data_IF_971317687520
#
_entry.id   IF_971317687520
#
_cell.length_a   1.000
_cell.length_b   1.000
_cell.length_c   1.000
_cell.angle_alpha   90.00
_cell.angle_beta   90.00
_cell.angle_gamma   90.00
#
_symmetry.space_group_name_H-M   'P 1'
#
loop_
_entity.id
_entity.type
_entity.pdbx_description
1 polymer ?
#
# COMPACT_ATOMS: atom_id res chain seq x y z
N UNK A 1 12.86 10.77 -3.02
CA UNK A 1 11.70 10.47 -2.84
C UNK A 1 11.19 9.32 -1.90
N UNK A 2 10.02 8.95 -1.68
CA UNK A 2 10.10 7.50 -1.08
C UNK A 2 8.40 6.88 -1.67
N UNK A 3 8.59 5.89 -1.74
CA UNK A 3 7.57 4.81 -2.12
C UNK A 3 7.64 3.88 -0.86
N UNK A 4 5.99 3.75 -0.76
CA UNK A 4 5.60 2.79 0.14
C UNK A 4 4.44 1.98 -0.42
N UNK A 5 4.64 0.48 -0.73
CA UNK A 5 3.42 -0.56 -0.78
C UNK A 5 2.50 -0.17 0.29
N UNK A 6 1.27 0.19 0.33
CA UNK A 6 0.02 -0.25 0.88
C UNK A 6 -0.66 -1.75 0.97
N UNK A 7 -0.71 -2.30 -0.01
CA UNK A 7 -1.10 -3.84 -0.41
C UNK A 7 -0.51 -4.03 -1.38
N UNK A 8 -0.28 -5.77 -1.06
CA UNK A 8 0.46 -6.53 -2.11
C UNK A 8 -0.22 -7.63 -2.87
N UNK A 9 -0.94 -8.10 -2.30
CA UNK A 9 -1.59 -9.51 -2.60
C UNK A 9 -2.30 -9.06 -4.20
N UNK A 10 -2.69 -10.04 -4.88
CA UNK A 10 -3.22 -10.33 -6.03
C UNK A 10 -4.12 -11.07 -5.98
N UNK A 11 -5.65 -10.14 -7.09
CA UNK A 11 -7.32 -10.78 -6.82
C UNK A 11 -7.85 -10.79 -5.53
N UNK A 12 -7.49 -11.05 -4.72
CA UNK A 12 -7.91 -11.16 -3.21
C UNK A 12 -6.90 -10.73 -2.18
N UNK A 13 -7.98 -10.12 -1.13
CA UNK A 13 -6.47 -9.97 0.36
C UNK A 13 -6.19 -11.46 1.02
N UNK A 14 -5.43 -11.43 1.83
CA UNK A 14 -5.32 -12.11 2.80
C UNK A 14 -5.22 -12.08 3.97
N UNK A 15 -5.43 -12.44 5.01
CA UNK A 15 -5.22 -12.14 6.25
C UNK A 15 -3.94 -11.40 6.59
N UNK A 16 -2.90 -11.09 5.79
CA UNK A 16 -1.94 -10.56 5.75
C UNK A 16 -1.03 -9.83 4.69
N UNK A 17 -1.86 -9.59 3.84
CA UNK A 17 -1.42 -8.70 2.44
C UNK A 17 -3.05 -8.11 2.16
N UNK A 18 -2.46 -6.90 1.29
CA UNK A 18 -4.29 -6.00 1.52
C UNK A 18 -4.15 -5.68 -0.03
N UNK A 19 -4.97 -5.44 -0.69
CA UNK A 19 -5.15 -5.16 -2.34
C UNK A 19 -4.58 -3.89 -2.95
N UNK A 20 -3.83 -3.98 -4.04
CA UNK A 20 -3.57 -3.46 -5.08
C UNK A 20 -3.26 -1.39 -4.23
N UNK A 21 -2.24 -1.45 -3.65
CA UNK A 21 -2.17 0.52 -3.64
C UNK A 21 -0.57 0.44 -3.24
N UNK A 22 0.31 1.44 -3.98
CA UNK A 22 1.16 2.20 -3.63
C UNK A 22 1.55 3.61 -3.61
N UNK A 23 1.86 4.08 -2.26
CA UNK A 23 2.08 5.32 -1.84
C UNK A 23 3.08 6.00 -2.36
N UNK A 24 3.31 7.13 -3.81
CA UNK A 24 4.80 7.89 -3.54
C UNK A 24 4.64 8.81 -2.80
N UNK A 25 5.88 9.43 -1.79
CA UNK A 25 5.53 10.75 -1.04
C UNK A 25 6.76 11.59 -1.97
N UNK A 26 6.46 12.82 -2.03
CA UNK A 26 7.47 13.55 -2.77
C UNK A 26 6.81 15.18 -1.83
N UNK A 27 7.79 15.99 -1.50
CA UNK A 27 7.45 17.17 -0.93
C UNK A 27 6.68 17.70 -0.46
N UNK A 28 5.83 16.78 0.00
CA UNK A 28 4.80 16.71 1.57
C UNK A 28 3.03 16.41 0.90
N UNK A 29 3.35 16.29 -0.59
CA UNK A 29 2.23 15.47 -1.35
C UNK A 29 2.29 14.13 -1.57
N UNK A 30 1.26 13.64 -2.10
CA UNK A 30 1.35 12.28 -1.64
C UNK A 30 0.22 11.78 -3.70
N UNK A 31 1.16 10.55 -4.29
CA UNK A 31 0.52 9.76 -4.92
C UNK A 31 0.17 8.62 -5.29
N UNK A 32 -0.89 8.05 -5.71
CA UNK A 32 -1.65 6.76 -5.51
C UNK A 32 -1.26 6.40 -6.57
N UNK A 33 -1.10 4.99 -6.18
CA UNK A 33 -0.91 3.81 -7.83
C UNK A 33 -1.60 2.95 -7.22
N UNK A 34 -2.80 2.76 -8.11
CA UNK A 34 -3.88 1.53 -7.74
C UNK A 34 -4.67 2.07 -6.02
N UNK A 35 -5.91 2.01 -5.73
CA UNK A 35 -6.48 2.05 -4.82
C UNK A 35 -7.67 0.94 -4.40
N UNK A 36 -7.25 0.12 -4.22
CA UNK A 36 -8.16 -1.49 -4.20
C UNK A 36 -8.12 -1.30 -2.32
N UNK A 37 -9.39 -1.97 -2.12
CA UNK A 37 -10.39 -2.27 -0.50
C UNK A 37 -8.97 -2.22 0.39
N UNK A 38 -10.01 -1.22 1.47
CA UNK A 38 -8.51 -1.57 2.44
C UNK A 38 -7.33 -0.05 2.34
N UNK A 39 -7.15 0.22 1.15
CA UNK A 39 -5.72 1.36 1.18
C UNK A 39 -5.87 2.16 1.40
N UNK A 40 -7.00 3.03 1.89
CA UNK A 40 -6.98 4.06 2.40
C UNK A 40 -6.56 3.50 4.01
N UNK A 41 -6.69 2.78 4.89
CA UNK A 41 -6.55 2.27 5.84
C UNK A 41 -4.60 2.17 6.30
N UNK A 42 -4.49 1.32 4.97
CA UNK A 42 -3.39 1.36 4.67
C UNK A 42 -1.97 2.36 5.35
N UNK A 43 -2.98 3.67 4.16
CA UNK A 43 -2.75 4.95 4.49
C UNK A 43 -2.24 5.63 5.86
N UNK A 44 -3.18 5.51 6.91
CA UNK A 44 -3.22 5.91 8.27
C UNK A 44 -2.12 5.01 8.80
N UNK A 45 -1.94 3.74 8.39
CA UNK A 45 -1.00 2.91 9.34
C UNK A 45 0.39 3.27 8.84
N UNK A 46 0.34 3.88 7.49
CA UNK A 46 1.77 3.76 7.24
C UNK A 46 1.93 5.77 7.52
N UNK A 47 1.36 6.25 8.43
CA UNK A 47 1.32 7.71 8.80
C UNK A 47 0.96 8.41 7.96
N UNK A 48 0.57 8.17 6.29
CA UNK A 48 0.22 8.71 5.17
C UNK A 48 -0.79 9.86 5.18
N UNK A 49 -1.12 11.25 5.33
CA UNK A 49 -2.02 12.06 5.62
C UNK A 49 -3.06 11.76 3.62
N UNK A 50 -3.85 10.92 4.18
CA UNK A 50 -4.98 11.37 2.71
C UNK A 50 -5.36 12.54 2.33
N UNK A 51 -5.46 13.69 3.04
CA UNK A 51 -6.01 15.12 2.36
C UNK A 51 -4.76 15.75 2.14
N UNK A 52 -3.23 14.73 1.69
CA UNK A 52 -2.01 15.16 1.21
C UNK A 52 -1.64 14.72 0.08
N UNK A 53 -3.14 13.89 -1.02
CA UNK A 53 -3.54 12.68 -1.85
C UNK A 53 -3.17 14.03 -3.08
N UNK A 54 -2.11 14.08 -3.45
CA UNK A 54 -2.64 15.14 -5.04
C UNK A 54 -2.72 14.62 -6.40
N UNK A 55 -3.15 13.29 -6.77
CA UNK A 55 -3.06 12.34 -7.67
C UNK A 55 -3.22 11.23 -7.23
N UNK A 56 -4.64 10.71 -7.96
CA UNK A 56 -4.80 8.93 -7.51
C UNK A 56 -4.69 8.13 -9.40
N UNK A 57 -3.71 7.28 -9.65
CA UNK A 57 -3.76 7.05 -10.90
C UNK A 57 -3.69 5.12 -10.59
N UNK A 58 -5.13 4.97 -11.36
CA UNK A 58 -6.04 3.31 -11.46
C UNK A 58 -4.99 2.77 -12.89
N UNK A 59 -4.44 1.74 -12.63
CA UNK A 59 -4.15 0.90 -13.74
C UNK A 59 -4.91 0.55 -14.81
N UNK A 60 -6.34 -0.24 -13.88
CA UNK A 60 -7.38 -1.12 -14.70
C UNK A 60 -8.26 -1.31 -13.86
N UNK A 61 -10.16 -1.70 -14.62
CA UNK A 61 -10.58 -2.24 -13.97
C UNK A 61 -10.96 -3.97 -13.81
N UNK A 62 -9.68 -3.94 -13.18
CA UNK A 62 -10.04 -5.41 -11.72
C UNK A 62 -10.44 -4.90 -10.44
N UNK A 63 -11.21 -5.63 -9.89
CA UNK A 63 -11.91 -4.76 -8.62
C UNK A 63 -11.07 -4.81 -7.39
N UNK A 64 -9.65 -5.52 -7.71
CA UNK A 64 -8.75 -5.36 -6.52
C UNK A 64 -7.96 -4.40 -6.79
N UNK A 65 -7.90 -2.98 -8.10
CA UNK A 65 -7.24 -2.03 -8.26
C UNK A 65 -8.25 -1.09 -7.79
N UNK A 66 -9.50 -0.54 -7.50
CA UNK A 66 -10.15 0.39 -7.65
C UNK A 66 -11.21 0.34 -6.09
N UNK A 67 -11.42 -0.97 -5.76
CA UNK A 67 -12.86 -0.91 -4.92
C UNK A 67 -12.71 0.14 -3.94
N UNK A 68 -11.72 0.69 -3.39
CA UNK A 68 -11.33 1.99 -1.97
C UNK A 68 -11.65 2.70 -2.61
N UNK A 69 -11.80 3.27 -4.08
CA UNK A 69 -11.80 4.69 -4.44
C UNK A 69 -12.42 5.52 -3.58
N UNK A 70 -14.11 5.01 -3.78
CA UNK A 70 -15.25 5.47 -3.09
C UNK A 70 -15.61 5.95 -1.84
N UNK A 71 -14.77 4.74 -1.28
CA UNK A 71 -14.40 5.20 -0.07
C UNK A 71 -13.67 6.08 0.48
N UNK A 72 -12.63 6.00 -0.36
CA UNK A 72 -11.43 7.06 -0.04
C UNK A 72 -12.18 8.70 -0.39
N UNK A 73 -12.69 8.70 -1.67
CA UNK A 73 -13.17 10.21 -2.03
C UNK A 73 -14.49 10.25 -1.02
N UNK A 74 -14.97 9.81 -0.30
CA UNK A 74 -16.27 10.54 0.35
C UNK A 74 -15.69 10.33 1.90
N UNK A 75 -14.21 10.48 2.02
CA UNK A 75 -13.36 10.58 3.53
C UNK A 75 -12.68 11.59 3.33
N UNK A 76 -12.63 11.94 2.16
CA UNK A 76 -11.95 13.55 1.55
C UNK A 76 -12.71 14.41 1.59
N UNK A 77 -13.91 14.21 1.19
CA UNK A 77 -15.32 15.25 1.25
C UNK A 77 -15.47 15.24 3.19
N UNK A 78 -15.22 13.83 3.65
CA UNK A 78 -15.59 14.29 5.42
C UNK A 78 -14.38 15.09 5.92
N UNK A 79 -13.28 15.24 5.33
CA UNK A 79 -12.01 15.57 5.92
C UNK A 79 -12.07 17.18 5.66
N UNK A 80 -13.46 17.53 4.46
CA UNK A 80 -13.21 19.11 4.06
C UNK A 80 -12.33 19.14 3.02
N UNK A 81 -11.81 18.33 2.59
CA UNK A 81 -10.89 18.85 1.41
C UNK A 81 -11.28 20.13 0.59
N UNK A 82 -10.48 20.87 0.00
CA UNK A 82 -10.62 21.99 -0.64
C UNK A 82 -9.88 22.06 -1.80
N UNK A 83 -8.66 21.49 -1.88
CA UNK A 83 -7.86 21.35 -3.09
C UNK A 83 -7.98 20.25 -3.61
N UNK A 84 -8.17 21.05 -5.19
CA UNK A 84 -8.64 19.92 -6.32
C UNK A 84 -7.27 18.44 -6.52
N UNK A 85 -8.22 17.48 -6.92
CA UNK A 85 -7.39 16.02 -6.90
C UNK A 85 -7.56 15.54 -8.58
N UNK A 86 -6.35 15.35 -8.95
CA UNK A 86 -6.18 14.43 -10.30
C UNK A 86 -6.88 12.47 -10.38
N UNK A 87 -7.38 12.36 -10.82
CA UNK A 87 -7.89 10.69 -11.01
C UNK A 87 -7.49 10.59 -12.52
N UNK A 88 -6.14 10.01 -12.89
CA UNK A 88 -6.03 9.28 -13.93
C UNK A 88 -6.48 7.64 -14.10
N UNK A 89 -6.12 7.38 -15.16
CA UNK A 89 -6.59 5.79 -15.62
C UNK A 89 -7.19 5.45 -16.90
N UNK A 90 -7.59 4.25 -17.32
CA UNK A 90 -8.77 3.89 -18.17
C UNK A 90 -10.14 4.77 -18.47
N UNK A 91 -10.08 4.70 -19.65
CA UNK A 91 -11.62 5.33 -20.14
C UNK A 91 -12.67 5.19 -19.47
N UNK A 92 -14.02 5.39 -19.14
CA UNK A 92 -14.67 5.12 -18.20
C UNK A 92 -14.50 5.22 -16.28
N UNK A 93 -13.26 5.85 -16.20
CA UNK A 93 -12.95 6.09 -14.84
C UNK A 93 -13.90 7.13 -14.29
N UNK A 94 -14.04 8.41 -14.95
CA UNK A 94 -14.71 9.37 -14.86
C UNK A 94 -16.47 9.09 -14.82
N UNK A 95 -16.88 8.04 -15.66
CA UNK A 95 -18.00 7.75 -15.68
C UNK A 95 -18.77 7.17 -14.18
N UNK A 96 -17.67 6.21 -14.15
CA UNK A 96 -17.43 5.36 -13.00
C UNK A 96 -17.61 5.90 -11.46
N UNK A 97 -16.66 6.73 -11.09
CA UNK A 97 -17.01 8.11 -10.12
C UNK A 97 -17.80 8.61 -9.97
N UNK A 98 -18.23 9.43 -11.58
CA UNK A 98 -19.45 10.63 -11.36
C UNK A 98 -20.90 9.60 -11.01
N UNK A 99 -20.49 8.29 -11.48
CA UNK A 99 -21.78 7.74 -10.91
C UNK A 99 -22.03 6.97 -9.46
N UNK A 100 -20.64 6.89 -9.30
CA UNK A 100 -21.32 6.35 -7.68
C UNK A 100 -21.70 7.49 -6.90
N UNK A 101 -21.35 8.46 -7.02
CA UNK A 101 -21.36 9.99 -6.26
C UNK A 101 -22.70 10.43 -6.45
N UNK A 102 -23.46 10.25 -7.41
CA UNK A 102 -24.88 10.24 -7.79
C UNK A 102 -25.65 9.32 -7.22
N UNK A 103 -25.45 8.29 -7.35
CA UNK A 103 -26.47 7.58 -6.74
C UNK A 103 -26.17 7.31 -5.08
N UNK A 104 -25.07 7.44 -4.76
CA UNK A 104 -24.78 7.73 -2.92
C UNK A 104 -24.92 8.88 -2.86
N UNK A 105 -25.70 9.91 -3.80
CA UNK A 105 -25.82 11.21 -3.09
C UNK A 105 -24.73 12.03 -2.17
N UNK A 106 -23.19 12.16 -2.83
CA UNK A 106 -22.50 12.78 -2.61
C UNK A 106 -21.95 13.87 -2.94
N UNK A 107 -21.95 14.79 -2.84
CA UNK A 107 -21.55 16.26 -3.16
C UNK A 107 -20.04 16.32 -2.72
N UNK A 108 -19.04 16.55 -3.66
CA UNK A 108 -17.84 17.06 -3.39
C UNK A 108 -17.37 18.80 -2.87
N UNK A 109 -16.71 19.10 -2.11
CA UNK A 109 -16.42 20.09 -1.49
C UNK A 109 -15.29 20.53 -2.71
N UNK A 110 -14.62 19.86 -3.37
CA UNK A 110 -13.12 19.93 -4.18
C UNK A 110 -13.31 19.13 -5.85
N UNK A 111 -12.66 20.10 -6.29
CA UNK A 111 -13.04 19.43 -7.80
C UNK A 111 -11.81 18.44 -8.49
N UNK A 112 -13.00 17.15 -8.94
CA UNK A 112 -11.74 16.13 -9.46
C UNK A 112 -11.56 16.51 -10.98
N UNK A 113 -10.05 16.71 -11.54
CA UNK A 113 -9.63 16.83 -12.53
C UNK A 113 -9.47 15.04 -13.02
N UNK A 114 -10.18 14.85 -14.31
CA UNK A 114 -9.87 13.48 -14.58
C UNK A 114 -8.86 13.37 -15.97
N UNK A 115 -7.78 12.40 -16.23
CA UNK A 115 -6.91 12.19 -16.90
C UNK A 115 -7.35 10.82 -17.47
N UNK A 116 -8.32 11.09 -18.43
CA UNK A 116 -8.58 9.29 -19.28
C UNK A 116 -8.01 9.08 -20.31
N UNK A 117 -6.99 7.81 -20.61
CA UNK A 117 -6.45 6.80 -21.33
C UNK A 117 -7.50 6.53 -22.35
N UNK A 118 -6.93 6.47 -23.47
CA UNK A 118 -7.66 5.48 -24.17
C UNK A 118 -7.03 4.06 -24.75
N UNK A 119 -7.65 2.82 -24.99
CA UNK A 119 -6.90 1.87 -25.33
C UNK A 119 -5.88 2.57 -26.59
N UNK A 120 -6.28 3.25 -27.85
CA UNK A 120 -4.86 3.48 -28.77
C UNK A 120 -4.18 4.23 -28.38
N UNK A 121 -3.99 4.66 -26.91
CA UNK A 121 -2.75 5.47 -26.90
C UNK A 121 -1.47 4.89 -26.50
N UNK A 122 -0.28 5.00 -27.05
CA UNK A 122 0.60 4.71 -26.82
C UNK A 122 1.66 4.56 -26.06
N UNK A 123 1.28 6.54 -25.35
CA UNK A 123 1.80 7.04 -24.35
C UNK A 123 1.00 8.29 -24.28
N UNK A 124 0.86 8.59 -23.01
CA UNK A 124 -0.37 9.84 -22.73
C UNK A 124 0.38 10.04 -20.93
N UNK A 125 0.53 11.75 -21.58
CA UNK A 125 1.01 12.51 -20.05
C UNK A 125 0.01 12.88 -19.25
N UNK A 126 -0.34 12.02 -18.32
CA UNK A 126 -1.59 11.81 -17.37
C UNK A 126 -1.55 13.21 -16.25
N UNK A 127 0.26 13.65 -16.60
CA UNK A 127 0.11 14.89 -15.55
C UNK A 127 1.66 15.08 -15.92
N UNK A 128 1.52 16.77 -16.16
CA UNK A 128 2.61 17.80 -16.65
C UNK A 128 2.83 18.70 -16.03
N UNK A 129 3.81 18.80 -14.36
CA UNK A 129 4.11 20.03 -13.35
C UNK A 129 5.21 20.42 -13.55
N UNK A 130 5.27 21.77 -13.35
CA UNK A 130 6.91 22.33 -13.43
C UNK A 130 7.96 21.85 -13.09
N UNK A 131 7.65 20.70 -12.59
CA UNK A 131 8.82 19.76 -11.86
C UNK A 131 8.81 18.32 -11.57
N UNK A 132 8.04 17.92 -12.04
CA UNK A 132 7.54 16.50 -12.33
C UNK A 132 6.94 16.42 -13.27
N UNK A 133 6.73 14.89 -14.04
CA UNK A 133 5.59 14.22 -15.02
C UNK A 133 5.34 12.83 -14.58
N UNK A 134 4.01 12.65 -14.94
CA UNK A 134 3.90 11.47 -15.08
C UNK A 134 3.49 11.10 -16.38
N UNK A 135 4.09 9.61 -16.86
CA UNK A 135 3.61 9.13 -18.04
C UNK A 135 2.92 7.65 -17.58
N UNK A 136 1.90 7.68 -18.80
CA UNK A 136 1.17 6.50 -18.76
C UNK A 136 1.06 5.63 -20.05
N UNK A 137 1.23 4.46 -19.65
CA UNK A 137 1.27 3.27 -21.41
C UNK A 137 0.74 2.51 -21.29
N UNK A 138 0.02 1.87 -21.87
CA UNK A 138 -0.37 0.40 -22.14
C UNK A 138 0.65 -0.77 -21.92
N UNK A 139 0.00 -1.33 -21.05
CA UNK A 139 -0.23 -3.05 -20.69
C UNK A 139 -0.37 -3.80 -21.24
N UNK A 140 0.26 -5.50 -21.52
CA UNK A 140 -0.23 -6.24 -21.64
C UNK A 140 -1.04 -7.04 -20.84
N UNK A 141 -2.53 -7.17 -20.38
CA UNK A 141 -3.57 -8.06 -19.47
C UNK A 141 -4.63 -8.60 -20.08
N UNK A 142 -5.36 -9.12 -19.63
CA UNK A 142 -6.56 -9.04 -20.19
C UNK A 142 -7.46 -8.05 -20.34
N UNK A 143 -7.47 -7.37 -19.16
CA UNK A 143 -8.37 -6.14 -19.61
C UNK A 143 -7.57 -4.96 -19.87
N UNK A 144 -7.97 -4.41 -20.53
CA UNK A 144 -7.13 -3.19 -21.03
C UNK A 144 -6.72 -2.12 -19.23
N UNK A 145 -4.89 -2.20 -19.47
CA UNK A 145 -4.19 -1.75 -18.08
C UNK A 145 -3.23 -0.86 -18.58
N UNK A 146 -2.78 -0.07 -17.79
CA UNK A 146 -1.91 0.82 -17.27
C UNK A 146 -1.08 0.90 -16.68
N UNK A 147 0.84 0.91 -17.01
CA UNK A 147 1.81 1.48 -16.05
C UNK A 147 1.62 2.89 -16.64
N UNK A 148 2.49 2.98 -15.44
CA UNK A 148 2.92 4.14 -14.95
C UNK A 148 3.98 4.89 -14.47
N UNK A 149 4.75 6.26 -14.72
CA UNK A 149 6.40 6.32 -14.55
C UNK A 149 5.93 7.98 -13.94
N UNK A 150 6.32 8.05 -12.23
CA UNK A 150 6.57 9.42 -11.95
C UNK A 150 8.16 9.90 -12.55
N UNK A 151 8.06 10.83 -13.12
CA UNK A 151 9.60 11.76 -13.56
C UNK A 151 9.55 12.93 -12.86
N UNK A 152 10.29 13.28 -11.52
CA UNK A 152 11.41 15.17 -11.69
C UNK A 152 12.21 15.16 -12.82
N UNK A 153 12.05 16.41 -13.16
CA UNK A 153 12.28 16.66 -14.09
C UNK A 153 13.45 17.17 -13.55
N UNK A 154 15.36 17.28 -14.41
CA UNK A 154 16.38 17.36 -14.16
C UNK A 154 16.63 19.08 -13.00
N UNK A 155 17.22 18.63 -12.59
CA UNK A 155 17.77 20.02 -11.52
C UNK A 155 18.56 20.32 -12.06
N UNK A 156 18.48 21.63 -12.11
CA UNK A 156 20.70 22.50 -12.26
C UNK A 156 21.56 21.87 -11.56
N UNK A 157 22.55 21.80 -11.68
CA UNK A 157 23.70 21.32 -10.72
C UNK A 157 24.19 22.11 -9.79
N UNK A 158 24.81 21.70 -8.90
CA UNK A 158 25.00 23.07 -7.87
C UNK A 158 25.70 23.92 -7.92
N UNK A 159 26.00 24.83 -8.01
CA UNK A 159 26.73 26.31 -7.90
C UNK A 159 27.66 26.01 -7.06
N UNK A 160 28.56 25.69 -7.83
CA UNK A 160 30.53 26.36 -6.88
C UNK A 160 30.01 27.65 -5.99
N UNK A 161 29.63 27.82 -4.85
CA UNK A 161 29.58 28.91 -4.08
C UNK A 161 31.25 29.62 -4.04
N UNK A 162 32.08 28.90 -3.59
CA UNK A 162 33.04 29.46 -3.74
C UNK A 162 33.69 30.20 -4.92
N UNK A 163 33.72 29.42 -5.92
CA UNK A 163 34.00 29.82 -7.57
C UNK A 163 33.24 31.34 -7.30
N UNK A 164 31.92 30.92 -7.41
CA UNK A 164 31.16 32.33 -7.63
C UNK A 164 31.61 33.43 -6.76
N UNK A 165 31.71 33.60 -5.25
CA UNK A 165 31.67 34.36 -4.41
C UNK A 165 33.59 34.87 -5.06
N UNK A 166 34.76 34.18 -5.92
CA UNK A 166 35.70 34.42 -6.11
C UNK A 166 36.09 35.29 -7.21
N UNK A 167 34.58 35.00 -8.05
CA UNK A 167 34.09 35.82 -9.37
C UNK A 167 33.40 37.29 -8.99
N UNK A 168 33.31 37.27 -8.00
CA UNK A 168 32.07 38.86 -8.01
C UNK A 168 30.43 38.22 -7.68
N UNK A 169 30.05 37.06 -8.30
CA UNK A 169 28.84 36.32 -8.36
C UNK A 169 27.98 36.99 -7.38
N UNK A 170 27.34 37.73 -6.94
CA UNK A 170 26.26 38.20 -6.07
C UNK A 170 24.74 38.77 -6.12
N UNK A 171 24.33 38.64 -7.57
CA UNK A 171 23.11 38.38 -7.57
C UNK A 171 22.44 37.62 -8.10
N UNK A 172 21.29 37.68 -7.66
CA UNK A 172 20.21 36.28 -7.68
C UNK A 172 19.93 36.33 -8.97
N UNK A 173 19.61 37.17 -9.75
CA UNK A 173 19.48 37.14 -11.45
C UNK A 173 20.54 36.43 -12.26
N UNK A 174 21.58 36.60 -11.34
CA UNK A 174 23.22 36.01 -12.71
C UNK A 174 22.95 34.77 -12.14
N UNK A 175 22.51 34.47 -10.60
CA UNK A 175 22.62 33.02 -10.16
C UNK A 175 21.78 31.96 -11.01
N UNK A 176 20.45 33.01 -11.48
CA UNK A 176 18.88 32.52 -12.05
C UNK A 176 19.78 32.03 -13.32
N UNK A 177 20.53 33.19 -13.98
CA UNK A 177 20.82 32.71 -15.77
C UNK A 177 21.75 31.94 -15.23
N UNK A 178 22.64 31.45 -14.55
CA UNK A 178 23.71 30.72 -14.81
C UNK A 178 23.19 29.42 -14.36
N UNK A 179 21.94 28.81 -13.84
CA UNK A 179 21.19 28.01 -12.91
C UNK A 179 20.26 27.36 -14.26
N UNK A 180 19.86 27.71 -15.25
CA UNK A 180 19.78 28.05 -16.58
C UNK A 180 20.40 27.51 -17.58
N UNK A 181 21.51 27.48 -17.50
CA UNK A 181 22.47 27.53 -18.62
C UNK A 181 23.00 28.49 -19.43
N UNK A 182 22.79 29.76 -19.13
CA UNK A 182 23.29 31.15 -19.82
C UNK A 182 24.42 31.85 -18.84
N UNK A 183 25.21 31.50 -19.38
CA UNK A 183 26.37 32.86 -20.03
C UNK A 183 26.11 34.09 -19.01
N UNK A 184 26.45 34.76 -18.44
CA UNK A 184 26.41 36.07 -17.76
C UNK A 184 27.81 36.75 -17.65
N UNK A 185 27.56 38.49 -17.87
CA UNK A 185 28.80 39.26 -17.83
C UNK A 185 28.25 40.31 -16.75
N UNK A 186 29.96 40.62 -15.90
CA UNK A 186 29.96 41.29 -15.09
C UNK A 186 29.87 42.59 -15.27
N UNK A 187 29.84 43.28 -14.11
CA UNK A 187 30.10 45.03 -14.27
C UNK A 187 31.55 45.29 -15.03
N UNK A 188 32.51 44.59 -14.96
CA UNK A 188 33.86 44.92 -14.93
C UNK A 188 33.91 44.48 -16.58
N UNK A 189 32.69 43.69 -16.85
CA UNK A 189 33.01 43.16 -18.32
C UNK A 189 33.45 41.71 -18.59
N UNK A 190 33.69 41.33 -17.56
CA UNK A 190 33.40 40.12 -17.70
C UNK A 190 32.91 38.73 -18.10
N UNK A 191 33.02 38.00 -18.77
CA UNK A 191 31.62 36.94 -18.96
C UNK A 191 32.20 35.51 -18.45
N UNK A 192 31.19 35.21 -17.80
CA UNK A 192 31.32 33.98 -16.92
C UNK A 192 30.09 32.56 -17.83
N UNK A 193 30.85 31.62 -18.10
CA UNK A 193 30.21 31.14 -18.84
C UNK A 193 29.75 29.59 -17.67
N UNK A 194 28.09 29.27 -18.14
CA UNK A 194 27.38 28.55 -16.87
C UNK A 194 28.15 27.19 -16.29
N UNK A 195 28.25 26.57 -17.26
CA UNK A 195 29.35 25.53 -16.80
C UNK A 195 30.54 25.83 -15.84
N UNK A 196 31.15 26.96 -16.23
CA UNK A 196 31.94 27.31 -14.75
C UNK A 196 32.10 26.95 -13.62
N UNK A 197 30.78 27.41 -13.42
CA UNK A 197 29.85 27.74 -12.23
C UNK A 197 28.71 26.58 -11.41
N UNK A 198 28.46 25.99 -12.79
CA UNK A 198 27.17 25.28 -12.26
C UNK A 198 27.76 23.81 -12.77
N UNK A 199 27.88 22.72 -11.89
CA UNK A 199 28.48 21.59 -12.27
C UNK A 199 27.67 20.71 -12.98
N UNK A 200 27.16 20.08 -13.75
CA UNK A 200 26.49 19.03 -14.54
C UNK A 200 24.99 19.15 -13.74
N UNK A 201 23.96 18.65 -14.37
CA UNK A 201 22.63 18.39 -14.34
C UNK A 201 22.31 17.54 -13.64
N UNK A 202 21.56 17.24 -11.99
CA UNK A 202 21.08 16.35 -11.40
C UNK A 202 19.98 15.36 -11.93
N UNK A 203 20.47 14.21 -12.31
CA UNK A 203 18.82 13.60 -12.88
C UNK A 203 17.56 13.55 -12.05
N UNK A 204 16.43 13.74 -12.12
CA UNK A 204 15.54 13.94 -11.18
C UNK A 204 15.41 12.61 -10.70
N UNK A 205 14.31 12.40 -9.39
CA UNK A 205 14.21 10.98 -8.76
C UNK A 205 12.74 10.80 -9.59
N UNK A 206 13.27 9.04 -9.82
CA UNK A 206 12.19 8.49 -10.77
C UNK A 206 11.76 6.99 -10.53
N UNK A 207 10.47 7.03 -10.71
CA UNK A 207 9.44 5.68 -10.16
C UNK A 207 8.96 5.61 -11.32
N UNK A 208 8.60 3.32 -11.51
CA UNK A 208 7.78 3.16 -12.03
C UNK A 208 6.74 2.06 -11.71
N UNK A 209 5.46 2.21 -11.79
CA UNK A 209 4.44 1.46 -11.33
C UNK A 209 3.98 0.90 -12.54
N UNK A 210 4.54 -0.64 -12.86
CA UNK A 210 4.24 -1.43 -13.49
C UNK A 210 3.11 -2.56 -12.59
N UNK A 211 1.87 -2.30 -12.52
CA UNK A 211 1.02 -3.29 -11.92
C UNK A 211 0.91 -4.85 -13.39
N UNK A 212 -0.67 -4.83 -13.23
CA UNK A 212 -0.84 -6.67 -14.04
C UNK A 212 -0.43 -6.43 -15.61
N UNK A 213 0.42 -7.21 -15.99
CA UNK A 213 0.70 -7.64 -16.77
C UNK A 213 1.67 -8.68 -17.54
N UNK A 214 1.47 -9.23 -18.71
CA UNK A 214 2.28 -10.34 -18.94
C UNK A 214 3.61 -9.88 -19.48
N UNK A 215 4.77 -10.32 -19.70
CA UNK A 215 6.39 -9.32 -19.92
C UNK A 215 5.86 -8.58 -21.41
N UNK A 216 5.86 -7.26 -21.30
CA UNK A 216 5.51 -6.34 -22.49
C UNK A 216 6.98 -5.30 -22.66
N UNK A 217 7.51 -4.28 -24.19
CA UNK A 217 7.88 -3.90 -24.50
C UNK A 217 7.69 -2.35 -23.46
N UNK A 218 6.89 -1.93 -23.39
CA UNK A 218 5.68 -1.11 -22.53
C UNK A 218 6.56 -0.70 -20.82
N UNK A 219 6.46 -2.05 -20.19
CA UNK A 219 6.64 -2.05 -19.00
C UNK A 219 8.36 -1.62 -19.08
N UNK A 220 9.26 -1.55 -20.30
CA UNK A 220 10.81 -1.79 -20.19
C UNK A 220 10.68 -0.13 -20.40
N UNK A 221 10.23 0.63 -21.68
CA UNK A 221 9.95 2.00 -21.64
C UNK A 221 9.49 2.81 -20.27
N UNK A 222 8.72 2.34 -19.56
CA UNK A 222 8.16 3.21 -18.46
C UNK A 222 9.50 2.83 -17.46
N UNK A 223 10.04 1.48 -17.36
CA UNK A 223 10.96 1.27 -16.48
C UNK A 223 12.13 2.04 -16.61
N UNK A 224 12.58 2.54 -17.80
CA UNK A 224 14.07 2.72 -18.50
C UNK A 224 14.78 3.90 -17.81
N UNK A 225 16.04 3.18 -16.88
CA UNK A 225 16.69 4.32 -15.84
C UNK A 225 15.99 4.77 -14.93
N UNK A 226 15.01 3.79 -14.15
CA UNK A 226 14.14 4.52 -13.15
C UNK A 226 15.26 4.04 -12.02
N UNK A 227 15.17 4.96 -10.94
CA UNK A 227 15.41 4.58 -9.61
C UNK A 227 14.99 3.18 -8.95
N UNK A 228 13.85 3.30 -8.80
CA UNK A 228 12.93 2.62 -8.12
C UNK A 228 11.82 2.04 -9.91
N UNK A 229 11.81 0.31 -10.46
CA UNK A 229 10.72 -0.09 -10.08
C UNK A 229 9.89 -1.10 -9.91
N UNK A 230 8.69 -0.78 -9.08
CA UNK A 230 7.83 -1.65 -8.83
C UNK A 230 7.31 -2.59 -10.08
N UNK A 231 7.30 -3.52 -10.11
CA UNK A 231 6.73 -4.49 -10.62
C UNK A 231 5.98 -5.59 -10.44
N UNK A 232 5.10 -6.44 -10.57
CA UNK A 232 3.94 -7.63 -10.18
C UNK A 232 4.55 -8.73 -10.54
N UNK A 233 4.54 -9.79 -9.30
CA UNK A 233 5.43 -11.17 -9.86
C UNK A 233 4.52 -12.03 -9.19
N UNK A 234 2.82 -11.81 -10.04
CA UNK A 234 1.82 -12.64 -9.26
C UNK A 234 2.16 -14.40 -9.39
N UNK A 235 3.31 -14.76 -9.86
CA UNK A 235 3.63 -16.17 -10.10
C UNK A 235 5.03 -16.34 -9.96
N UNK A 236 5.56 -17.38 -9.91
CA UNK A 236 7.24 -17.83 -10.42
C UNK A 236 7.42 -18.42 -11.27
N UNK A 237 8.43 -18.95 -11.67
CA UNK A 237 8.79 -19.40 -13.21
C UNK A 237 8.01 -20.81 -13.42
N UNK A 238 8.00 -21.35 -12.00
CA UNK A 238 7.49 -22.77 -12.96
C UNK A 238 5.81 -22.54 -12.81
N UNK A 239 5.15 -21.41 -12.85
CA UNK A 239 3.42 -21.04 -13.33
C UNK A 239 4.04 -20.34 -14.66
N UNK A 240 4.76 -20.32 -15.45
CA UNK A 240 4.31 -18.83 -16.34
C UNK A 240 3.90 -19.02 -17.09
N UNK A 241 2.98 -20.35 -17.80
CA UNK A 241 1.83 -20.66 -18.61
C UNK A 241 0.46 -20.32 -18.10
N UNK A 242 0.80 -20.65 -16.53
CA UNK A 242 -0.45 -19.78 -15.48
C UNK A 242 -0.90 -18.05 -15.60
N UNK A 243 0.92 -17.85 -15.53
CA UNK A 243 0.89 -16.06 -15.50
C UNK A 243 0.49 -15.53 -17.17
N UNK A 244 0.86 -16.25 -17.91
CA UNK A 244 0.18 -15.83 -19.48
C UNK A 244 -1.08 -15.93 -19.60
N UNK A 245 -1.56 -17.16 -19.22
CA UNK A 245 -3.51 -17.46 -19.17
C UNK A 245 -4.05 -16.25 -18.46
N UNK A 246 -3.45 -15.70 -17.64
CA UNK A 246 -4.26 -14.87 -16.41
C UNK A 246 -3.06 -13.47 -16.73
N UNK A 247 -2.78 -13.35 -17.58
CA UNK A 247 -2.29 -11.79 -18.14
C UNK A 247 -1.43 -11.05 -17.23
N UNK A 248 -0.81 -12.27 -16.46
CA UNK A 248 0.21 -11.83 -14.91
C UNK A 248 1.96 -12.13 -15.84
N UNK A 249 2.63 -11.49 -14.77
CA UNK A 249 4.48 -11.83 -14.90
C UNK A 249 4.78 -13.23 -13.91
N UNK A 250 5.77 -13.58 -14.34
CA UNK A 250 6.46 -14.48 -13.33
C UNK A 250 7.77 -13.47 -12.56
N UNK A 251 8.05 -13.31 -11.22
CA UNK A 251 9.31 -12.94 -10.97
C UNK A 251 10.59 -13.05 -11.76
N UNK A 252 10.97 -13.68 -12.21
CA UNK A 252 11.50 -13.95 -13.97
C UNK A 252 11.66 -12.72 -14.75
N UNK A 253 10.07 -12.67 -15.38
CA UNK A 253 9.88 -11.57 -16.36
C UNK A 253 10.20 -9.84 -15.53
N UNK A 254 9.58 -10.09 -14.42
CA UNK A 254 9.76 -8.50 -13.79
C UNK A 254 11.17 -8.41 -13.49
N UNK A 255 12.12 -9.18 -13.46
CA UNK A 255 13.18 -9.15 -13.19
C UNK A 255 14.20 -8.89 -14.74
N UNK A 256 13.53 -9.44 -15.44
CA UNK A 256 13.29 -9.22 -16.62
C UNK A 256 13.25 -7.62 -17.49
N UNK A 257 12.69 -7.27 -17.11
CA UNK A 257 11.91 -5.95 -17.06
C UNK A 257 13.26 -5.19 -16.66
N UNK A 258 13.48 -5.45 -15.01
CA UNK A 258 14.40 -5.00 -14.76
C UNK A 258 15.72 -4.53 -15.45
N UNK A 259 15.87 -5.64 -15.75
CA UNK A 259 17.69 -5.54 -16.51
C UNK A 259 17.68 -5.20 -17.72
N UNK A 260 16.48 -5.37 -18.70
CA UNK A 260 16.29 -4.61 -20.14
C UNK A 260 16.37 -2.92 -19.57
N UNK A 261 15.35 -2.38 -18.56
CA UNK A 261 15.08 -1.10 -18.61
C UNK A 261 16.49 -0.26 -17.71
N UNK A 262 17.35 -1.24 -17.30
CA UNK A 262 18.71 -0.53 -16.64
C UNK A 262 18.24 0.16 -15.13
N UNK A 263 16.85 -0.30 -14.60
CA UNK A 263 16.52 0.52 -13.28
C UNK A 263 17.45 -0.08 -12.25
N UNK A 264 17.34 0.96 -11.01
CA UNK A 264 18.43 1.09 -9.88
C UNK A 264 17.80 -0.43 -8.95
N UNK A 265 16.24 -0.49 -8.84
CA UNK A 265 15.99 -1.16 -7.91
C UNK A 265 14.82 -2.06 -8.18
N UNK A 266 14.75 -3.15 -8.17
CA UNK A 266 13.20 -3.55 -8.88
C UNK A 266 12.86 -4.14 -7.33
N UNK A 267 11.53 -3.96 -6.99
CA UNK A 267 10.24 -4.17 -5.67
C UNK A 267 9.42 -4.80 -6.44
N UNK A 268 9.41 -5.92 -6.40
CA UNK A 268 7.91 -6.75 -6.66
C UNK A 268 7.29 -7.22 -5.51
N UNK A 269 5.69 -7.55 -6.29
CA UNK A 269 4.79 -7.26 -5.75
C UNK A 269 3.54 -8.15 -6.45
N UNK A 270 2.16 -7.38 -6.23
CA UNK A 270 1.10 -7.82 -6.25
C UNK A 270 1.64 -9.86 -6.66
N UNK A 271 1.36 -10.38 -4.91
CA UNK A 271 1.54 -11.57 -4.68
C UNK A 271 0.33 -12.62 -5.07
N UNK A 272 0.21 -13.95 -5.59
CA UNK A 272 -1.25 -14.56 -5.61
C UNK A 272 -1.20 -15.08 -4.29
N UNK A 273 -2.29 -15.33 -3.56
CA UNK A 273 -2.21 -15.98 -2.69
C UNK A 273 -1.95 -17.05 -2.15
N UNK A 274 -1.03 -17.92 -3.30
CA UNK A 274 -1.08 -19.61 -3.18
C UNK A 274 0.66 -19.37 -2.37
N UNK A 275 1.24 -18.42 -2.46
CA UNK A 275 2.89 -17.78 -2.27
C UNK A 275 2.42 -17.86 -0.37
N UNK A 276 2.79 -18.56 0.30
CA UNK A 276 3.09 -18.62 2.26
C UNK A 276 3.94 -18.12 1.97
N UNK A 277 5.13 -18.02 1.42
CA UNK A 277 6.67 -18.15 1.77
C UNK A 277 6.82 -16.99 0.16
N UNK A 278 7.26 -15.79 0.21
CA UNK A 278 7.70 -14.97 -0.59
C UNK A 278 8.78 -14.69 -1.03
N UNK A 279 9.87 -15.77 -0.58
CA UNK A 279 11.15 -15.63 -0.47
C UNK A 279 11.82 -16.69 -1.88
N UNK A 280 10.88 -17.68 -2.41
CA UNK A 280 10.94 -18.15 -3.79
C UNK A 280 10.87 -17.26 -4.72
N UNK A 281 10.25 -16.17 -4.78
CA UNK A 281 9.49 -15.27 -5.90
C UNK A 281 10.79 -14.38 -5.78
N UNK A 282 11.27 -13.74 -4.46
CA UNK A 282 12.31 -13.49 -4.53
C UNK A 282 13.49 -13.76 -4.72
N UNK A 283 13.79 -14.77 -4.85
CA UNK A 283 14.95 -15.92 -4.97
C UNK A 283 15.42 -15.80 -6.72
N UNK A 284 14.14 -16.17 -7.17
CA UNK A 284 14.25 -16.36 -9.07
C UNK A 284 14.39 -15.15 -9.70
N UNK A 285 13.54 -13.64 -8.89
CA UNK A 285 14.23 -12.68 -9.07
C UNK A 285 15.35 -12.13 -9.16
N UNK A 286 15.86 -12.82 -7.93
CA UNK A 286 17.11 -11.79 -7.73
C UNK A 286 18.41 -12.53 -8.91
N UNK A 287 17.73 -14.12 -9.45
CA UNK A 287 18.74 -14.77 -10.30
C UNK A 287 18.52 -13.97 -11.53
N UNK A 288 18.09 -13.02 -11.91
CA UNK A 288 17.63 -12.06 -13.27
C UNK A 288 18.43 -10.89 -12.92
N UNK A 289 17.75 -10.48 -11.73
CA UNK A 289 18.37 -9.03 -11.31
C UNK A 289 18.44 -8.69 -10.02
N UNK A 290 19.89 -8.79 -9.56
CA UNK A 290 20.50 -9.04 -8.12
C UNK A 290 20.04 -7.90 -7.25
N UNK A 291 19.81 -6.88 -7.52
CA UNK A 291 18.72 -5.30 -6.94
C UNK A 291 17.37 -5.61 -6.97
N UNK A 292 16.82 -6.50 -6.25
CA UNK A 292 15.22 -6.86 -6.06
C UNK A 292 15.36 -6.97 -4.71
N UNK A 293 14.07 -6.56 -4.24
CA UNK A 293 13.31 -6.45 -2.65
C UNK A 293 12.26 -7.58 -2.89
N UNK A 294 12.09 -8.18 -2.31
CA UNK A 294 9.88 -7.97 -1.57
C UNK A 294 9.79 -6.54 -1.33
N UNK A 295 8.01 -6.50 -1.79
CA UNK A 295 7.30 -5.18 -1.43
C UNK A 295 6.75 -5.85 -0.33
N UNK A 296 7.10 -5.04 0.91
CA UNK A 296 6.69 -5.10 2.50
C UNK A 296 5.64 -3.88 2.75
N UNK A 297 4.23 -4.39 3.22
CA UNK A 297 2.88 -3.39 3.49
C UNK A 297 3.76 -2.53 4.37
N UNK A 298 3.57 -0.84 4.61
CA UNK A 298 4.21 -0.03 5.17
C UNK A 298 5.55 0.51 5.16
N UNK A 299 6.15 -0.35 4.65
CA UNK A 299 8.07 -0.16 4.28
C UNK A 299 7.97 0.70 3.54
N UNK A 300 8.85 2.15 4.54
CA UNK A 300 9.21 2.76 3.29
C UNK A 300 10.57 2.47 2.69
N UNK A 301 10.57 2.87 1.51
CA UNK A 301 11.55 2.75 0.59
C UNK A 301 12.32 3.82 0.00
N UNK A 302 13.47 4.13 0.09
CA UNK A 302 13.48 5.67 -0.54
C UNK A 302 14.49 5.53 -1.90
N UNK A 303 14.55 6.27 -2.72
CA UNK A 303 15.30 6.62 -4.33
C UNK A 303 16.47 7.40 -3.62
N UNK A 304 17.09 7.37 -2.89
CA UNK A 304 18.47 7.86 -2.36
C UNK A 304 18.53 6.54 -0.99
N UNK A 305 19.48 5.21 -1.49
CA UNK A 305 19.27 4.78 -0.17
C UNK A 305 20.46 5.00 0.81
N UNK A 306 20.83 6.17 0.80
CA UNK A 306 21.84 6.72 1.74
C UNK A 306 20.81 7.12 3.05
N UNK A 307 19.51 7.99 2.15
CA UNK A 307 18.42 7.73 3.37
C UNK A 307 17.79 6.82 4.19
N UNK A 308 18.41 5.48 3.47
CA UNK A 308 18.06 4.30 4.93
C UNK A 308 18.76 4.13 6.04
N UNK A 309 19.69 4.64 5.83
CA UNK A 309 20.78 4.30 7.12
C UNK A 309 20.48 5.00 8.08
N UNK A 310 20.32 3.60 9.20
CA UNK A 310 19.26 4.04 10.75
C UNK A 310 18.20 3.63 10.29
N UNK A 311 17.08 3.55 9.65
CA UNK A 311 15.56 2.67 9.94
C UNK A 311 15.75 1.54 9.96
N UNK A 312 17.08 0.63 9.49
CA UNK A 312 17.02 -0.72 9.72
C UNK A 312 18.85 -0.79 10.28
N UNK A 313 18.83 -1.09 11.42
CA UNK A 313 20.19 -1.81 11.94
C UNK A 313 19.72 -3.14 11.77
N UNK A 314 20.34 -4.18 11.45
CA UNK A 314 20.61 -5.52 11.45
C UNK A 314 20.73 -6.48 13.13
N UNK A 315 19.72 -6.84 13.18
CA UNK A 315 19.61 -7.03 14.91
C UNK A 315 20.75 -8.41 15.19
N UNK A 316 21.48 -8.13 14.62
CA UNK A 316 22.32 -10.03 14.39
C UNK A 316 23.79 -9.47 14.19
N UNK A 317 24.49 -9.36 16.08
CA UNK A 317 25.67 -9.76 15.80
C UNK A 317 26.37 -11.17 15.45
N UNK A 318 27.18 -10.98 14.25
CA UNK A 318 27.77 -12.20 13.83
C UNK A 318 28.51 -12.43 15.24
N UNK A 319 28.41 -13.73 16.01
CA UNK A 319 29.23 -14.21 16.64
C UNK A 319 30.40 -15.05 16.06
N UNK A 320 31.42 -14.68 15.68
CA UNK A 320 32.39 -15.64 15.21
C UNK A 320 32.74 -17.18 16.53
N UNK A 321 32.24 -18.16 15.41
CA UNK A 321 32.24 -19.18 16.23
C UNK A 321 33.38 -19.93 16.06
N UNK A 322 34.83 -19.44 15.87
CA UNK A 322 36.02 -19.72 15.58
C UNK A 322 37.34 -18.67 16.32
N UNK A 323 36.42 -18.27 17.55
CA UNK A 323 37.83 -18.27 19.08
C UNK A 323 37.03 -18.93 20.26
N UNK A 324 37.32 -19.92 20.69
CA UNK A 324 37.67 -20.19 22.08
C UNK A 324 38.18 -21.92 21.98
N UNK A 325 39.14 -22.24 21.66
CA UNK A 325 39.95 -23.26 21.65
C UNK A 325 40.99 -22.82 22.54
N UNK A 326 41.03 -23.60 23.76
CA UNK A 326 42.39 -23.05 24.48
C UNK A 326 42.69 -21.78 24.95
N UNK A 327 42.80 -21.66 26.69
CA UNK A 327 43.43 -21.42 27.77
C UNK A 327 43.04 -20.99 28.83
N UNK A 328 43.35 -21.84 29.73
CA UNK A 328 43.02 -21.01 31.24
C UNK A 328 41.79 -21.82 32.38
N UNK A 329 41.63 -22.50 33.54
CA UNK A 329 42.84 -22.01 34.24
C UNK A 329 42.00 -23.21 35.56
N UNK A 330 41.96 -23.80 36.22
CA UNK A 330 41.42 -24.08 37.39
C UNK A 330 42.49 -23.54 38.44
N UNK A 331 41.37 -22.51 39.35
CA UNK A 331 42.11 -22.01 40.51
C UNK A 331 41.01 -21.55 41.65
N UNK A 332 40.84 -22.19 42.12
CA UNK A 332 39.85 -21.11 43.72
C UNK A 332 39.63 -22.82 44.32
N UNK A 333 40.05 -22.07 46.04
CA UNK A 333 39.89 -22.60 47.10
C UNK A 333 39.89 -23.70 47.74
N UNK A 334 41.34 -23.95 48.24
CA UNK A 334 41.52 -24.81 49.69
C UNK A 334 40.91 -24.42 50.41
N UNK A 335 39.78 -25.15 51.10
CA UNK A 335 39.44 -25.17 52.58
C UNK A 335 39.47 -26.79 52.58
N UNK A 336 39.80 -26.91 54.00
CA UNK A 336 40.44 -28.44 54.52
C UNK A 336 39.72 -29.55 55.19
N UNK A 337 39.75 -30.40 55.16
CA UNK A 337 39.65 -31.59 56.37
C UNK A 337 38.30 -32.70 56.27
N UNK A 338 39.10 -33.52 55.80
CA UNK A 338 38.15 -35.18 56.27
C UNK A 338 36.84 -35.46 55.95
N UNK A 339 36.77 -36.56 55.75
CA UNK A 339 36.25 -37.85 55.92
C UNK A 339 35.05 -38.39 55.95
N UNK A 340 34.56 -39.55 55.66
CA UNK A 340 33.94 -40.47 56.01
C UNK A 340 32.02 -40.36 55.41
N UNK A 341 32.23 -41.56 54.29
CA UNK A 341 31.23 -42.29 54.23
C UNK A 341 29.80 -42.26 54.19
N UNK A 342 28.67 -42.77 53.64
CA UNK A 342 27.27 -42.90 53.96
C UNK A 342 26.48 -42.60 52.41
N UNK A 343 25.88 -43.74 52.25
CA UNK A 343 25.16 -44.66 51.29
C UNK A 343 23.53 -43.43 51.34
N UNK A 344 23.07 -43.46 49.88
CA UNK A 344 21.85 -44.16 49.73
C UNK A 344 20.24 -42.60 49.82
N UNK A 345 19.69 -42.85 48.58
CA UNK A 345 18.03 -43.07 48.77
C UNK A 345 16.73 -41.73 49.58
N UNK A 346 16.59 -40.90 48.48
CA UNK A 346 14.78 -41.23 47.91
C UNK A 346 13.63 -40.96 48.40
N UNK A 347 12.59 -39.89 47.82
CA UNK A 347 11.49 -39.33 48.59
C UNK A 347 10.92 -38.58 47.60
N UNK A 348 9.21 -38.84 47.34
CA UNK A 348 8.45 -37.91 46.55
C UNK A 348 7.04 -37.49 47.10
N UNK A 349 6.97 -36.27 47.61
CA UNK A 349 5.14 -36.12 46.96
C UNK A 349 4.07 -35.40 47.99
N UNK A 350 3.77 -34.32 47.16
CA UNK A 350 2.34 -33.28 46.84
C UNK A 350 1.24 -33.24 47.99
N UNK A 351 0.58 -32.68 48.27
CA UNK A 351 -1.19 -32.00 48.31
C UNK A 351 -1.31 -30.95 49.35
N UNK A 352 -2.03 -30.23 49.75
CA UNK A 352 -3.96 -30.25 48.60
C UNK A 352 -4.23 -28.56 49.59
N UNK A 353 -5.18 -27.85 49.09
CA UNK A 353 -5.79 -26.75 49.55
C UNK A 353 -7.52 -26.82 49.72
N UNK A 354 -8.23 -25.67 50.33
CA UNK A 354 -9.53 -25.40 50.72
C UNK A 354 -9.64 -23.83 50.83
N UNK A 355 -10.47 -22.43 50.82
CA UNK A 355 -11.82 -22.94 50.33
C UNK A 355 -12.47 -22.22 51.45
N UNK A 356 -13.92 -21.34 50.86
CA UNK A 356 -14.55 -20.53 51.68
C UNK A 356 -14.22 -18.94 52.34
N UNK A 357 -14.99 -18.30 52.27
CA UNK A 357 -16.19 -17.50 51.64
C UNK A 357 -16.66 -16.80 52.53
N UNK A 358 -17.62 -15.76 51.67
CA UNK A 358 -18.81 -15.05 52.61
C UNK A 358 -18.57 -13.34 52.89
N UNK A 359 -20.02 -12.43 52.36
CA UNK A 359 -20.62 -11.34 53.04
C UNK A 359 -20.84 -9.82 52.48
N UNK A 360 -22.15 -9.68 52.29
CA UNK A 360 -23.08 -8.72 52.23
C UNK A 360 -23.01 -7.50 52.07
N UNK A 361 -24.22 -6.66 51.12
CA UNK A 361 -25.23 -5.43 51.44
C UNK A 361 -24.69 -3.95 50.95
N UNK A 362 -25.57 -3.48 50.52
CA UNK A 362 -26.08 -2.06 50.08
C UNK A 362 -25.56 -1.50 48.89
N UNK A 363 -26.43 -0.10 48.55
CA UNK A 363 -27.93 0.28 48.53
C UNK A 363 -27.64 1.43 47.35
N UNK A 364 -29.28 1.81 47.00
CA UNK A 364 -29.26 3.12 46.66
C UNK A 364 -28.94 3.63 44.92
N UNK A 365 -29.52 4.49 44.09
CA UNK A 365 -31.05 4.46 43.98
C UNK A 365 -31.22 5.71 42.86
N UNK A 366 -32.10 5.65 41.68
CA UNK A 366 -32.55 7.34 40.89
C UNK A 366 -31.85 7.36 39.78
N UNK A 367 -32.47 7.45 38.06
CA UNK A 367 -33.58 7.79 37.84
C UNK A 367 -34.52 8.72 37.82
N UNK A 368 -35.06 9.64 36.51
CA UNK A 368 -35.37 8.43 35.19
C UNK A 368 -35.86 9.86 34.11
N UNK A 369 -36.39 9.61 33.25
CA UNK A 369 -37.18 10.08 32.16
C UNK A 369 -36.86 11.31 31.36
N UNK A 370 -37.45 11.72 30.30
CA UNK A 370 -38.92 11.18 29.39
C UNK A 370 -38.82 11.89 27.36
N UNK A 371 -39.56 11.76 26.85
CA UNK A 371 -40.11 11.81 25.99
C UNK A 371 -40.10 12.83 24.30
N UNK A 372 -39.65 13.15 23.75
CA UNK A 372 -41.23 13.46 22.33
C UNK A 372 -39.67 14.68 20.99
N UNK A 373 -40.13 14.13 19.92
CA UNK A 373 -40.90 13.46 18.81
C UNK A 373 -42.24 14.47 18.21
N UNK A 374 -42.13 14.60 16.90
CA UNK A 374 -43.50 15.06 15.65
C UNK A 374 -43.07 15.87 14.55
N UNK A 375 -43.36 15.86 13.27
CA UNK A 375 -44.29 14.70 12.55
C UNK A 375 -44.79 15.85 11.47
N UNK A 376 -44.35 16.00 10.18
CA UNK A 376 -44.93 16.21 8.71
C UNK A 376 -43.88 15.92 7.60
N UNK A 377 -44.52 15.33 6.65
CA UNK A 377 -45.65 15.98 5.76
C UNK A 377 -44.80 16.76 4.67
N UNK A 378 -45.24 16.46 3.52
CA UNK A 378 -45.49 15.57 1.94
C UNK A 378 -46.08 16.25 1.13
N UNK A 379 -45.55 15.90 -0.13
CA UNK A 379 -46.32 16.47 -1.66
C UNK A 379 -45.38 15.60 -2.54
N UNK A 380 -46.14 15.46 -4.05
CA UNK A 380 -45.58 14.70 -5.07
C UNK A 380 -45.95 15.81 -6.55
N UNK A 381 -45.48 15.64 -7.65
CA UNK A 381 -45.88 15.90 -8.87
C UNK A 381 -46.17 14.65 -10.02
N UNK A 382 -47.38 14.80 -11.00
CA UNK A 382 -47.04 14.06 -11.89
C UNK A 382 -46.91 14.69 -13.21
N UNK A 383 -46.55 14.50 -14.37
CA UNK A 383 -46.11 14.26 -15.67
C UNK A 383 -45.50 13.53 -16.45
N UNK A 384 -46.49 12.29 -16.83
CA UNK A 384 -46.79 11.98 -18.45
C UNK A 384 -45.94 12.59 -19.35
N UNK A 385 -45.09 11.31 -19.92
CA UNK A 385 -45.77 11.47 -21.88
C UNK A 385 -45.97 10.12 -22.16
N UNK A 386 -46.65 9.75 -23.04
CA UNK A 386 -47.13 8.22 -23.93
C UNK A 386 -46.13 8.10 -25.44
N UNK A 387 -46.29 7.48 -25.79
CA UNK A 387 -45.50 7.18 -26.89
C UNK A 387 -46.65 5.00 -27.26
N UNK A 388 -47.62 4.93 -27.87
CA UNK A 388 -48.10 3.62 -28.47
C UNK A 388 -47.36 3.62 -29.31
N UNK A 389 -47.13 2.47 -30.30
CA UNK A 389 -47.54 0.90 -30.21
C UNK A 389 -47.56 -0.32 -31.52
N UNK A 390 -47.13 -1.21 -31.00
CA UNK A 390 -47.70 -2.06 -32.06
C UNK A 390 -46.65 -3.18 -32.33
N UNK A 391 -46.69 -4.48 -32.78
CA UNK A 391 -47.43 -5.41 -32.97
C UNK A 391 -47.28 -6.54 -33.38
N UNK A 392 -47.59 -7.51 -32.43
CA UNK A 392 -46.96 -8.86 -33.34
C UNK A 392 -46.69 -10.29 -31.89
N UNK A 393 -47.40 -10.85 -31.57
CA UNK A 393 -48.36 -11.81 -32.53
C UNK A 393 -47.21 -13.06 -32.39
N UNK A 394 -47.18 -14.23 -32.18
CA UNK A 394 -47.81 -15.26 -31.11
C UNK A 394 -47.17 -16.19 -30.72
N UNK A 395 -47.59 -17.13 -29.44
CA UNK A 395 -48.13 -18.55 -29.00
C UNK A 395 -47.48 -18.90 -28.15
N UNK A 396 -48.84 -19.61 -27.10
CA UNK A 396 -48.71 -20.07 -26.02
C UNK A 396 -48.35 -22.11 -26.67
N UNK A 397 -47.56 -22.73 -25.51
CA UNK A 397 -48.54 -23.95 -24.83
C UNK A 397 -48.47 -24.09 -23.48
N UNK A 398 -49.45 -24.71 -23.06
CA UNK A 398 -49.83 -24.76 -21.61
C UNK A 398 -48.65 -26.26 -21.09
N UNK A 399 -48.62 -26.66 -20.34
CA UNK A 399 -48.68 -28.26 -19.45
C UNK A 399 -48.62 -27.78 -17.57
N UNK A 400 -49.57 -27.82 -17.34
CA UNK A 400 -49.65 -28.24 -15.12
C UNK A 400 -49.04 -29.84 -15.64
N UNK A 401 -47.95 -30.16 -14.54
CA UNK A 401 -49.05 -30.25 -13.04
C UNK A 401 -48.24 -30.36 -11.59
N UNK A 402 -48.72 -29.82 -10.55
CA UNK A 402 -48.22 -30.33 -9.01
C UNK A 402 -47.25 -31.71 -9.29
N UNK A 403 -46.04 -31.09 -7.68
CA UNK A 403 -45.49 -31.79 -6.69
C UNK A 403 -44.98 -30.71 -5.43
N UNK A 404 -45.59 -31.38 -4.46
CA UNK A 404 -44.97 -31.00 -3.06
C UNK A 404 -43.46 -30.53 -2.89
N UNK A 405 -43.10 -29.71 -2.11
CA UNK A 405 -44.04 -28.75 -1.38
C UNK A 405 -43.23 -29.07 0.33
N UNK A 406 -42.16 -27.82 0.39
CA UNK A 406 -42.05 -27.82 2.25
C UNK A 406 -41.45 -26.78 2.29
N UNK A 407 -42.02 -25.36 2.53
CA UNK A 407 -41.86 -24.08 3.26
C UNK A 407 -41.62 -24.38 4.85
N UNK A 408 -40.28 -23.90 5.29
CA UNK A 408 -39.93 -24.05 6.79
C UNK A 408 -40.14 -22.20 7.16
N UNK A 409 -41.18 -22.13 7.72
CA UNK A 409 -40.91 -20.56 8.49
C UNK A 409 -40.37 -20.95 9.89
N UNK A 410 -39.24 -19.59 10.28
CA UNK A 410 -39.07 -19.25 11.05
C UNK A 410 -40.07 -18.37 11.93
N UNK A 411 -40.61 -18.83 12.86
CA UNK A 411 -41.31 -17.84 13.64
C UNK A 411 -40.88 -16.81 14.81
N UNK A 412 -41.44 -16.01 14.86
CA UNK A 412 -41.23 -14.75 15.42
C UNK A 412 -42.06 -15.09 16.99
N UNK A 413 -40.86 -15.26 18.22
CA UNK A 413 -41.18 -15.44 19.67
C UNK A 413 -40.55 -14.71 20.55
N UNK A 414 -41.39 -14.46 21.65
CA UNK A 414 -40.90 -13.15 22.56
C UNK A 414 -40.03 -13.71 23.86
N UNK A 415 -39.15 -12.32 24.27
CA UNK A 415 -38.58 -12.33 25.46
C UNK A 415 -39.43 -13.09 26.98
N UNK A 416 -39.06 -13.43 27.83
CA UNK A 416 -39.06 -13.35 29.18
C UNK A 416 -38.14 -13.92 30.29
N UNK A 417 -37.30 -13.35 30.96
CA UNK A 417 -36.69 -13.88 32.25
C UNK A 417 -36.55 -15.30 32.40
N UNK A 418 -35.32 -15.35 33.00
CA UNK A 418 -35.05 -15.54 34.44
C UNK A 418 -33.31 -14.65 34.86
N UNK A 419 -33.11 -14.93 36.01
CA UNK A 419 -32.07 -14.01 36.53
C UNK A 419 -30.40 -14.74 36.54
N UNK A 420 -29.25 -14.17 36.53
CA UNK A 420 -28.67 -12.38 37.10
C UNK A 420 -27.63 -12.60 37.08
N UNK A 421 -26.92 -11.54 37.83
CA UNK A 421 -26.03 -10.39 37.24
C UNK A 421 -25.17 -10.05 38.64
N UNK A 422 -23.44 -10.27 38.30
CA UNK A 422 -22.53 -9.10 38.70
C UNK A 422 -21.30 -10.21 38.40
N UNK A 423 -20.02 -9.64 37.82
CA UNK A 423 -19.59 -8.47 38.25
C UNK A 423 -18.72 -8.00 39.80
N UNK A 424 -17.30 -7.65 40.20
CA UNK A 424 -16.39 -7.78 39.10
C UNK A 424 -14.84 -8.02 40.13
N UNK A 425 -13.76 -8.77 39.32
CA UNK A 425 -12.21 -8.81 39.92
C UNK A 425 -12.11 -9.41 40.63
N UNK A 426 -10.37 -10.23 40.10
CA UNK A 426 -9.68 -10.18 40.09
C UNK A 426 -8.48 -10.79 39.61
N UNK A 427 -7.50 -10.67 38.90
CA UNK A 427 -5.91 -10.89 38.44
C UNK A 427 -5.97 -13.03 38.12
N UNK A 428 -6.37 -12.86 37.05
CA UNK A 428 -5.21 -13.82 35.98
C UNK A 428 -5.13 -13.58 34.79
N UNK A 429 -4.80 -13.01 33.83
CA UNK A 429 -4.57 -12.26 32.25
C UNK A 429 -5.48 -13.77 31.59
N UNK A 430 -6.55 -13.55 30.88
CA UNK A 430 -7.14 -13.87 30.42
C UNK A 430 -6.52 -15.03 28.94
N UNK A 431 -6.07 -15.49 28.35
CA UNK A 431 -5.39 -16.08 27.36
C UNK A 431 -6.02 -15.26 25.34
N UNK A 432 -5.49 -14.19 25.52
CA UNK A 432 -5.69 -13.09 24.62
C UNK A 432 -5.26 -14.15 23.71
N UNK A 433 -6.19 -15.01 22.49
CA UNK A 433 -5.55 -15.27 20.86
C UNK A 433 -5.30 -13.99 20.35
N UNK A 434 -4.09 -13.63 20.33
CA UNK A 434 -3.41 -12.77 19.40
C UNK A 434 -3.55 -12.91 18.19
N UNK A 435 -4.09 -12.34 16.87
CA UNK A 435 -3.21 -13.08 15.89
C UNK A 435 -1.66 -12.60 15.93
N UNK A 436 -1.66 -13.73 15.37
CA UNK A 436 -0.04 -13.50 14.94
C UNK A 436 0.55 -12.82 13.87
N UNK A 437 0.92 -11.54 14.15
CA UNK A 437 1.38 -10.22 13.34
C UNK A 437 2.69 -11.21 12.62
N UNK A 438 2.88 -10.94 11.09
CA UNK A 438 3.90 -11.51 10.36
C UNK A 438 5.48 -10.74 10.62
N UNK A 439 5.59 -10.16 12.52
CA UNK A 439 7.06 -9.67 12.64
C UNK A 439 7.21 -10.34 13.55
N UNK A 440 7.24 -11.58 14.08
CA UNK A 440 8.12 -12.65 14.99
C UNK A 440 9.04 -13.60 14.78
N UNK A 441 9.07 -13.84 13.35
CA UNK A 441 9.67 -15.24 12.78
C UNK A 441 11.01 -14.47 11.47
N UNK A 442 11.48 -13.69 12.50
CA UNK A 442 12.88 -13.69 12.08
C UNK A 442 14.24 -13.95 12.78
N UNK A 443 14.28 -15.39 12.93
CA UNK A 443 15.58 -16.01 13.64
C UNK A 443 16.03 -17.95 13.12
N UNK A 444 15.25 -17.86 11.98
CA UNK A 444 15.90 -19.27 11.25
C UNK A 444 16.19 -19.19 9.78
N UNK A 445 17.53 -19.31 9.43
CA UNK A 445 18.21 -19.33 7.95
C UNK A 445 18.31 -18.08 7.85
#
# INVERSE_FOLDING_TARGET
MIVVPLGIASATPTAVRHLPAVALWREGSVFLFDCGENAQMSMLQAGLKRSKIDAIFISHFDVDHYSGLMGLLSTLQLQRRDKELTIAGPKGIKEFVEWNLNFSGVQLGFDINYSEVDEKEEVTRVVDADDYYVEARPLKHRRFCLGFRFQEKDKPGKVDAEKAEKLGITDDQQFKDLKAGNNIKLDDGTEIEAYEIVGHARPGDSFAYVSDTEYCPNAVKLAMNTNILYHEATFGNQLADKAKETGHSTAGDAARVATEAQTKLLVIGHFSARYTNLHVLLKEARDGFYPTWLANELRPIFTDPTHERGIIKPKVEIKDLTKNSSSGGYSSHSSGRRDNRGQSRGGKNFRSRRGSGGGNYNRDNRGGGNYNRDNRGGGGYRSNNRYNSGSGDRNRDDRYNRGSGERRSYGSSSYNRDRGRSEDNDSQPKKTITPRTSYDDFDRF
#
